data_IF_930330156214
#
_entry.id   IF_930330156214
#
_cell.length_a   1.000
_cell.length_b   1.000
_cell.length_c   1.000
_cell.angle_alpha   90.00
_cell.angle_beta   90.00
_cell.angle_gamma   90.00
#
_symmetry.space_group_name_H-M   'P 1'
#
loop_
_entity.id
_entity.type
_entity.pdbx_description
1 polymer ?
#
# COMPACT_ATOMS: atom_id res chain seq x y z
N UNK A 1 4.15 -22.01 -7.40
CA UNK A 1 3.94 -21.15 -8.02
C UNK A 1 4.07 -19.68 -7.00
N UNK A 2 4.45 -18.74 -7.35
CA UNK A 2 4.47 -17.26 -6.55
C UNK A 2 3.08 -16.39 -7.10
N UNK A 3 3.29 -15.74 -6.08
CA UNK A 3 1.86 -14.87 -6.23
C UNK A 3 2.19 -13.50 -6.01
N UNK A 4 1.82 -12.52 -6.67
CA UNK A 4 2.59 -11.07 -7.32
C UNK A 4 1.56 -9.71 -7.32
N UNK A 5 1.73 -9.16 -7.19
CA UNK A 5 0.74 -7.69 -7.04
C UNK A 5 1.35 -6.61 -6.37
N UNK A 6 0.67 -5.31 -6.99
CA UNK A 6 1.08 -3.99 -6.50
C UNK A 6 -0.62 -3.30 -6.54
N UNK A 7 -0.55 -2.38 -5.44
CA UNK A 7 -1.21 -1.29 -4.86
C UNK A 7 -3.22 -2.88 -4.81
N UNK A 8 -3.64 -2.34 -5.70
CA UNK A 8 -4.87 -3.27 -5.37
C UNK A 8 -4.59 -4.44 -5.23
N UNK A 9 -3.52 -5.46 -5.94
CA UNK A 9 -3.37 -6.38 -6.56
C UNK A 9 -2.57 -6.84 -5.40
N UNK A 10 -1.49 -6.10 -4.52
CA UNK A 10 -0.58 -6.67 -3.51
C UNK A 10 -1.89 -6.76 -2.12
N UNK A 11 -2.78 -5.79 -2.14
CA UNK A 11 -3.99 -6.00 -1.24
C UNK A 11 -4.67 -7.35 -1.40
N UNK A 12 -4.75 -7.87 -2.65
CA UNK A 12 -5.52 -9.12 -3.36
C UNK A 12 -4.89 -10.29 -3.07
N UNK A 13 -3.10 -10.25 -2.66
CA UNK A 13 -1.83 -11.17 -2.62
C UNK A 13 -2.00 -10.72 -1.25
N UNK A 14 -2.45 -10.27 -0.11
CA UNK A 14 -2.16 -9.93 1.36
C UNK A 14 -3.68 -11.07 1.42
N UNK A 15 -4.95 -10.54 1.15
CA UNK A 15 -6.04 -11.43 0.96
C UNK A 15 -5.88 -12.77 1.29
N UNK A 16 -5.29 -13.58 0.19
CA UNK A 16 -4.71 -15.16 0.13
C UNK A 16 -3.86 -15.26 0.70
N UNK A 17 -3.15 -14.53 1.22
CA UNK A 17 -2.02 -14.85 2.50
C UNK A 17 -3.22 -15.24 3.88
N UNK A 18 -3.96 -14.53 4.09
CA UNK A 18 -4.97 -14.58 5.05
C UNK A 18 -6.34 -15.12 4.72
N UNK A 19 -6.65 -15.80 3.54
CA UNK A 19 -7.64 -16.61 3.14
C UNK A 19 -7.81 -17.50 4.11
N UNK A 20 -9.25 -18.02 4.79
CA UNK A 20 -10.07 -19.37 5.72
C UNK A 20 -8.59 -19.55 6.97
N UNK A 21 -8.70 -18.13 7.72
CA UNK A 21 -7.81 -17.92 8.51
C UNK A 21 -6.18 -18.68 8.38
N UNK A 22 -5.91 -18.50 7.00
CA UNK A 22 -4.60 -19.28 6.84
C UNK A 22 -4.11 -20.05 6.79
N UNK A 23 -5.06 -20.78 6.05
CA UNK A 23 -5.49 -22.54 5.29
C UNK A 23 -4.52 -22.39 4.19
N UNK A 24 -3.04 -23.50 4.52
CA UNK A 24 -2.10 -23.08 3.53
C UNK A 24 -2.52 -24.19 2.46
N UNK A 25 -2.77 -24.64 1.29
CA UNK A 25 -3.51 -25.18 0.48
C UNK A 25 -2.33 -25.60 -0.56
N UNK A 26 -1.35 -25.23 -0.16
CA UNK A 26 -0.02 -25.37 -0.92
C UNK A 26 -0.10 -25.24 -2.61
N UNK A 27 -1.02 -23.74 -2.75
CA UNK A 27 -0.70 -23.32 -4.00
C UNK A 27 0.12 -22.56 -4.63
N UNK A 28 0.95 -21.60 -3.68
CA UNK A 28 1.46 -20.68 -3.60
C UNK A 28 2.96 -21.41 -2.68
N UNK A 29 3.67 -20.48 -3.25
CA UNK A 29 5.12 -21.03 -2.04
C UNK A 29 5.99 -19.87 -2.07
N UNK A 30 5.23 -18.45 -2.42
CA UNK A 30 6.17 -16.97 -2.10
C UNK A 30 4.65 -15.71 -2.61
N UNK A 31 5.42 -14.89 -1.78
CA UNK A 31 3.94 -13.98 -2.40
C UNK A 31 5.09 -12.68 -2.36
N UNK A 32 4.63 -11.77 -3.34
CA UNK A 32 5.03 -10.46 -3.32
C UNK A 32 3.92 -9.37 -3.44
N UNK A 33 4.41 -8.68 -2.36
CA UNK A 33 3.52 -7.45 -2.27
C UNK A 33 3.90 -5.84 -2.30
N UNK A 34 3.92 -5.46 -3.38
CA UNK A 34 4.48 -3.59 -3.37
C UNK A 34 3.00 -2.93 -3.10
N UNK A 35 3.50 -1.69 -2.20
CA UNK A 35 2.55 -0.68 -2.20
C UNK A 35 0.98 -1.50 -1.58
N UNK A 36 1.05 -2.68 -1.17
CA UNK A 36 -0.25 -3.03 -0.53
C UNK A 36 0.04 -4.27 0.30
N UNK A 37 -0.60 -4.83 0.94
CA UNK A 37 -0.05 -5.96 2.36
C UNK A 37 -1.67 -6.55 2.55
N UNK A 38 -1.67 -7.30 3.64
CA UNK A 38 -2.88 -8.11 4.19
C UNK A 38 -3.52 -6.88 4.99
N UNK A 39 -3.22 -6.34 5.42
CA UNK A 39 -3.38 -4.91 6.30
C UNK A 39 -3.84 -4.00 6.29
N UNK A 40 -4.10 -3.51 4.72
CA UNK A 40 -3.66 -2.26 4.20
C UNK A 40 -5.18 -1.75 4.26
N UNK A 41 -6.73 -2.65 4.33
CA UNK A 41 -7.89 -1.86 4.24
C UNK A 41 -8.41 -2.21 5.09
N UNK A 42 -9.89 -1.72 5.65
CA UNK A 42 -10.80 -2.31 6.88
C UNK A 42 -11.60 -2.91 5.93
N UNK A 43 -12.30 -3.79 6.66
CA UNK A 43 -13.56 -4.75 6.50
C UNK A 43 -14.56 -4.28 7.41
N UNK A 44 -15.58 -3.72 6.26
CA UNK A 44 -16.60 -3.27 6.14
C UNK A 44 -17.84 -4.05 6.80
N UNK A 45 -18.61 -3.43 7.54
CA UNK A 45 -19.61 -4.10 7.63
C UNK A 45 -20.75 -4.42 6.37
N UNK A 46 -21.20 -5.24 6.52
CA UNK A 46 -21.55 -5.89 4.46
C UNK A 46 -23.48 -5.52 4.84
N UNK A 47 -23.28 -4.14 4.06
CA UNK A 47 -24.44 -3.22 3.62
C UNK A 47 -24.86 -4.05 2.38
N UNK A 48 -26.14 -4.84 1.80
CA UNK A 48 -27.03 -5.08 1.10
C UNK A 48 -27.23 -4.30 -0.03
N UNK A 49 -27.17 -2.94 0.42
CA UNK A 49 -27.99 -2.24 -0.54
C UNK A 49 -27.72 -1.89 -1.72
N UNK A 50 -26.49 -1.69 -1.88
CA UNK A 50 -25.91 -1.01 -2.90
C UNK A 50 -25.52 -2.20 -4.30
N UNK A 51 -25.66 -3.86 -3.23
CA UNK A 51 -25.97 -4.56 -4.22
C UNK A 51 -27.11 -4.67 -4.49
N UNK A 52 -28.36 -4.22 -3.91
CA UNK A 52 -29.66 -4.66 -4.39
C UNK A 52 -30.05 -3.47 -5.08
N UNK A 53 -29.47 -2.79 -5.00
CA UNK A 53 -29.80 -1.84 -6.09
C UNK A 53 -29.03 -1.89 -7.45
N UNK A 54 -28.07 -2.16 -7.72
CA UNK A 54 -27.39 -2.71 -8.79
C UNK A 54 -28.28 -3.56 -9.33
N UNK A 55 -28.22 -4.88 -8.43
CA UNK A 55 -29.24 -6.08 -8.94
C UNK A 55 -31.32 -5.26 -9.52
N UNK A 56 -31.43 -4.50 -9.30
CA UNK A 56 -32.98 -3.91 -9.72
C UNK A 56 -32.38 -2.93 -10.72
N UNK A 57 -31.51 -2.36 -10.65
CA UNK A 57 -30.46 -1.41 -12.12
C UNK A 57 -30.38 -2.70 -13.67
N UNK A 58 -30.09 -3.66 -13.07
CA UNK A 58 -29.64 -5.02 -13.96
C UNK A 58 -30.92 -5.49 -14.30
N UNK A 59 -31.92 -5.20 -13.86
CA UNK A 59 -33.38 -6.03 -14.07
C UNK A 59 -33.67 -7.20 -13.27
N UNK A 60 -32.57 -7.63 -12.28
CA UNK A 60 -33.28 -8.61 -11.10
C UNK A 60 -34.43 -8.35 -9.87
N UNK A 61 -34.96 -9.17 -9.43
CA UNK A 61 -35.81 -8.94 -8.16
C UNK A 61 -35.13 -8.93 -7.21
N UNK A 62 -34.73 -7.81 -6.24
CA UNK A 62 -33.99 -7.40 -5.27
C UNK A 62 -34.82 -8.13 -4.05
N UNK A 63 -36.03 -9.15 -3.95
CA UNK A 63 -36.75 -9.84 -3.10
C UNK A 63 -36.23 -11.11 -3.69
N UNK A 64 -35.49 -12.16 -4.69
CA UNK A 64 -35.36 -13.02 -5.46
C UNK A 64 -33.98 -13.43 -4.85
N UNK A 65 -33.26 -14.78 -5.41
CA UNK A 65 -31.80 -14.91 -5.10
C UNK A 65 -31.15 -14.51 -6.87
N UNK A 66 -30.77 -13.11 -5.94
CA UNK A 66 -30.22 -11.63 -6.59
C UNK A 66 -28.69 -12.27 -7.31
N UNK A 67 -28.11 -13.12 -6.78
CA UNK A 67 -26.88 -13.94 -6.92
C UNK A 67 -26.77 -14.68 -7.87
N UNK A 68 -28.46 -15.52 -8.04
CA UNK A 68 -28.22 -16.23 -9.17
C UNK A 68 -28.91 -15.60 -10.78
N UNK A 69 -29.25 -14.25 -10.36
CA UNK A 69 -29.90 -14.09 -11.55
C UNK A 69 -28.67 -12.71 -11.95
N UNK A 70 -27.98 -12.22 -11.19
CA UNK A 70 -26.60 -11.72 -11.66
C UNK A 70 -25.70 -12.50 -12.61
N UNK A 71 -25.58 -13.91 -12.15
CA UNK A 71 -25.00 -14.87 -12.83
C UNK A 71 -25.54 -15.10 -14.16
N UNK A 72 -26.57 -14.81 -14.31
CA UNK A 72 -27.49 -14.70 -15.91
C UNK A 72 -27.03 -13.72 -16.94
N UNK A 73 -26.58 -12.87 -15.99
CA UNK A 73 -26.77 -11.43 -16.67
C UNK A 73 -25.30 -11.32 -17.92
N UNK A 74 -25.77 -11.01 -19.08
CA UNK A 74 -24.84 -11.60 -20.34
C UNK A 74 -23.48 -10.05 -19.64
N UNK A 75 -22.10 -10.62 -19.92
CA UNK A 75 -21.02 -10.05 -19.59
C UNK A 75 -20.89 -8.72 -20.10
N UNK A 76 -21.46 -8.24 -21.66
CA UNK A 76 -21.19 -7.19 -21.63
C UNK A 76 -22.02 -6.50 -21.32
N UNK A 77 -23.43 -6.86 -20.87
CA UNK A 77 -24.85 -5.75 -19.64
C UNK A 77 -23.87 -5.46 -18.48
N UNK A 78 -23.52 -6.57 -17.87
CA UNK A 78 -23.14 -6.29 -16.74
C UNK A 78 -21.42 -5.26 -16.85
N UNK A 79 -20.52 -5.78 -17.60
CA UNK A 79 -19.80 -4.70 -17.74
C UNK A 79 -19.61 -3.32 -17.94
N UNK A 80 -21.22 -3.72 -18.57
CA UNK A 80 -21.38 -1.73 -18.89
C UNK A 80 -21.76 -0.96 -18.04
N UNK A 81 -22.81 -1.70 -16.73
CA UNK A 81 -23.35 -1.14 -15.97
C UNK A 81 -21.72 -0.96 -14.89
N UNK A 82 -21.10 -1.51 -14.29
CA UNK A 82 -19.71 -1.49 -13.42
C UNK A 82 -19.06 -0.87 -14.01
N UNK A 83 -18.75 0.07 -15.44
CA UNK A 83 -18.60 0.95 -15.33
C UNK A 83 -18.84 2.30 -15.89
N UNK A 84 -20.13 2.04 -15.71
CA UNK A 84 -21.42 3.23 -15.31
C UNK A 84 -21.17 4.22 -14.12
N UNK A 85 -21.32 5.44 -14.03
CA UNK A 85 -21.27 6.35 -13.31
C UNK A 85 -21.52 5.89 -11.89
N UNK A 86 -22.62 5.08 -11.64
CA UNK A 86 -23.40 4.27 -10.98
C UNK A 86 -22.80 2.95 -10.05
N UNK A 87 -21.87 2.11 -11.07
CA UNK A 87 -21.18 1.38 -10.40
C UNK A 87 -19.51 1.61 -10.27
N UNK A 88 -19.35 2.90 -10.96
CA UNK A 88 -17.63 3.61 -10.34
C UNK A 88 -17.93 4.12 -8.99
N UNK A 89 -19.24 4.15 -8.65
CA UNK A 89 -19.83 5.24 -7.53
C UNK A 89 -19.90 4.12 -5.98
N UNK A 90 -19.89 3.03 -6.69
CA UNK A 90 -19.79 1.70 -5.40
C UNK A 90 -18.78 1.13 -4.26
N UNK A 91 -19.34 0.95 -3.76
CA UNK A 91 -17.59 0.88 -2.79
C UNK A 91 -17.37 -0.80 -2.60
N UNK A 92 -16.31 -1.06 -3.30
CA UNK A 92 -15.91 -2.17 -4.26
C UNK A 92 -14.93 -2.91 -2.57
N UNK A 93 -14.79 -2.43 -1.82
CA UNK A 93 -13.88 -3.02 -0.54
C UNK A 93 -14.35 -4.45 -0.42
N UNK A 94 -13.38 -5.28 0.41
CA UNK A 94 -13.40 -6.34 0.77
C UNK A 94 -13.81 -6.48 1.95
N UNK A 95 -15.13 -7.15 2.59
CA UNK A 95 -16.26 -7.64 3.55
C UNK A 95 -15.39 -8.98 4.29
N UNK A 96 -15.82 -8.79 5.84
CA UNK A 96 -15.24 -10.15 6.66
C UNK A 96 -16.92 -11.18 5.77
N UNK A 97 -16.86 -12.20 5.04
CA UNK A 97 -18.06 -12.97 4.57
C UNK A 97 -17.92 -14.37 5.37
N UNK A 98 -17.23 -14.25 6.23
CA UNK A 98 -17.39 -15.56 7.45
C UNK A 98 -16.64 -16.99 6.70
N UNK A 99 -16.30 -16.31 5.69
CA UNK A 99 -15.32 -18.09 4.35
C UNK A 99 -14.67 -17.81 4.59
N UNK A 100 -14.54 -16.85 3.12
CA UNK A 100 -12.85 -16.70 2.48
C UNK A 100 -12.13 -15.52 3.33
N UNK A 101 -12.78 -14.68 3.53
CA UNK A 101 -12.55 -13.56 4.54
C UNK A 101 -13.25 -13.36 5.86
N UNK A 102 -12.84 -14.32 7.01
CA UNK A 102 -13.25 -14.47 8.61
C UNK A 102 -12.92 -13.40 9.65
N UNK A 103 -12.28 -12.90 9.27
CA UNK A 103 -12.11 -11.80 10.33
C UNK A 103 -11.06 -10.33 10.14
N UNK A 104 -11.03 -9.57 11.02
CA UNK A 104 -9.95 -7.75 10.44
C UNK A 104 -8.07 -8.82 10.34
N UNK A 105 -7.74 -8.70 9.70
CA UNK A 105 -6.67 -8.94 8.81
C UNK A 105 -5.29 -9.07 9.92
N UNK A 106 -5.37 -7.82 10.69
CA UNK A 106 -4.19 -7.65 12.05
C UNK A 106 -4.63 -8.42 13.24
N UNK A 107 -5.23 -8.78 13.43
CA UNK A 107 -6.10 -9.65 14.49
C UNK A 107 -5.28 -11.13 13.93
N UNK A 108 -5.49 -11.60 13.27
CA UNK A 108 -5.38 -12.76 12.01
C UNK A 108 -3.85 -12.94 12.17
N UNK A 109 -3.15 -12.31 11.62
CA UNK A 109 -1.33 -11.68 11.45
C UNK A 109 -1.19 -12.44 13.38
N UNK A 110 -1.70 -11.33 13.95
CA UNK A 110 -1.42 -11.42 16.00
C UNK A 110 -1.23 -12.78 15.97
N UNK A 111 -2.47 -13.39 15.55
CA UNK A 111 -2.74 -15.01 15.79
C UNK A 111 -1.77 -15.81 15.37
N UNK A 112 -1.19 -15.91 14.13
CA UNK A 112 -0.32 -16.18 13.21
C UNK A 112 -1.48 -17.13 12.36
N UNK A 113 -2.70 -16.89 12.04
CA UNK A 113 -3.76 -17.18 10.99
C UNK A 113 -3.14 -16.32 9.41
N UNK A 114 -2.26 -17.12 8.90
CA UNK A 114 -1.78 -16.73 7.56
C UNK A 114 -0.62 -17.92 7.41
N UNK A 115 -0.75 -17.99 5.89
CA UNK A 115 0.13 -18.91 5.19
C UNK A 115 1.34 -18.27 5.08
N UNK A 116 2.74 -19.21 5.92
CA UNK A 116 3.50 -19.08 5.73
C UNK A 116 4.46 -19.45 5.19
N UNK A 117 4.83 -18.57 4.00
CA UNK A 117 5.47 -18.27 2.48
C UNK A 117 6.25 -17.63 2.73
N UNK A 118 7.53 -17.47 2.26
CA UNK A 118 8.18 -16.39 2.27
C UNK A 118 7.89 -14.72 1.45
N UNK A 119 8.36 -13.77 1.87
CA UNK A 119 7.41 -12.72 1.04
C UNK A 119 8.65 -11.71 1.02
N UNK A 120 8.26 -10.97 -0.17
CA UNK A 120 8.69 -9.40 -0.72
C UNK A 120 7.64 -8.54 -0.07
N UNK A 121 7.57 -7.46 0.40
CA UNK A 121 6.85 -6.12 1.09
C UNK A 121 7.44 -4.84 0.93
N UNK A 122 6.92 -4.22 0.25
CA UNK A 122 7.87 -2.90 0.04
C UNK A 122 6.97 -1.86 0.34
N UNK A 123 6.82 -0.31 0.07
CA UNK A 123 6.54 0.45 -0.42
C UNK A 123 7.28 1.42 -0.67
N UNK A 124 6.86 2.60 -1.37
CA UNK A 124 7.55 3.85 -1.73
C UNK A 124 7.76 4.57 -0.66
N UNK A 125 9.06 5.83 -1.13
CA UNK A 125 9.35 6.66 0.07
C UNK A 125 8.25 7.61 0.33
N UNK A 126 7.52 8.36 -1.06
CA UNK A 126 6.42 9.14 -0.68
C UNK A 126 5.37 8.47 -1.28
N UNK A 127 4.40 7.53 -0.26
CA UNK A 127 3.19 7.13 -1.12
C UNK A 127 2.59 8.17 -0.69
N UNK A 128 2.43 8.70 0.65
CA UNK A 128 1.34 10.16 0.82
C UNK A 128 1.45 10.84 0.10
N UNK A 129 1.84 11.18 -0.90
CA UNK A 129 1.91 12.71 -2.08
C UNK A 129 0.67 12.09 -2.88
N UNK A 130 0.36 10.44 -3.28
CA UNK A 130 -0.82 10.57 -3.96
C UNK A 130 -1.89 10.19 -3.06
N UNK A 131 -1.93 10.12 -1.61
CA UNK A 131 -2.59 9.57 -0.75
C UNK A 131 -3.23 10.82 -0.25
N UNK A 132 -2.57 11.60 0.16
CA UNK A 132 -3.04 13.14 0.79
C UNK A 132 -3.64 14.29 0.40
N UNK A 133 -4.93 14.25 0.89
CA UNK A 133 -5.76 15.05 0.45
C UNK A 133 -5.03 16.83 0.29
N UNK A 134 -5.59 16.94 -1.09
CA UNK A 134 -4.85 18.42 -1.31
C UNK A 134 -6.05 19.51 -2.35
N UNK A 135 -5.38 20.85 -1.90
CA UNK A 135 -4.81 21.43 -0.48
C UNK A 135 -5.02 21.22 0.67
N UNK A 136 -3.94 21.07 1.51
CA UNK A 136 -4.16 20.89 2.44
C UNK A 136 -2.93 22.77 3.81
N UNK A 137 -3.87 23.41 3.73
CA UNK A 137 -3.31 24.84 4.19
C UNK A 137 -3.27 24.93 5.12
N UNK A 138 -3.74 24.38 6.70
CA UNK A 138 -3.55 24.70 7.63
C UNK A 138 -4.09 23.28 8.49
N UNK A 139 -3.29 23.23 9.91
CA UNK A 139 -3.95 22.86 11.14
C UNK A 139 -5.37 22.16 11.22
N UNK A 140 -6.14 23.02 11.19
CA UNK A 140 -7.70 23.03 11.14
C UNK A 140 -8.25 22.28 10.29
N UNK A 141 -7.76 22.63 9.19
CA UNK A 141 -8.08 21.61 7.74
C UNK A 141 -7.87 20.31 7.65
N UNK A 142 -6.58 20.01 8.37
CA UNK A 142 -5.71 18.14 8.63
C UNK A 142 -6.95 17.78 9.48
N UNK A 143 -7.11 18.90 10.86
CA UNK A 143 -7.94 17.80 12.00
C UNK A 143 -9.34 18.02 10.96
N UNK A 144 -10.05 18.75 10.60
CA UNK A 144 -11.21 18.74 9.57
C UNK A 144 -11.65 17.91 8.53
N UNK A 145 -10.35 16.94 8.07
CA UNK A 145 -10.50 16.53 7.76
C UNK A 145 -10.20 15.03 8.23
N UNK A 146 -9.55 14.90 9.50
CA UNK A 146 -9.83 13.24 9.71
C UNK A 146 -10.58 13.41 10.88
N UNK A 147 -11.75 14.21 10.82
CA UNK A 147 -12.97 13.81 12.18
C UNK A 147 -13.95 13.96 11.41
N UNK A 148 -13.94 14.27 9.53
CA UNK A 148 -15.21 14.40 9.03
C UNK A 148 -15.08 13.48 7.98
N UNK A 149 -14.27 13.10 7.00
CA UNK A 149 -13.83 12.12 6.43
C UNK A 149 -14.01 10.57 6.49
N UNK A 150 -14.31 9.73 5.66
CA UNK A 150 -14.48 8.26 5.68
C UNK A 150 -13.34 7.70 5.27
N UNK A 151 -12.32 8.11 4.75
CA UNK A 151 -11.12 7.59 4.24
C UNK A 151 -9.67 8.33 5.14
N UNK A 152 -9.20 7.55 5.54
CA UNK A 152 -9.29 6.06 5.65
C UNK A 152 -10.69 5.93 6.61
N UNK A 153 -10.99 6.75 8.12
CA UNK A 153 -12.13 6.41 8.76
C UNK A 153 -11.96 7.81 9.63
N UNK A 154 -13.05 7.84 9.64
CA UNK A 154 -13.80 9.53 10.56
C UNK A 154 -13.21 9.07 12.28
N UNK A 155 -12.06 9.63 12.61
CA UNK A 155 -11.41 10.21 14.12
C UNK A 155 -12.65 10.82 15.12
N UNK A 156 -11.89 10.51 16.27
CA UNK A 156 -12.85 11.36 17.25
C UNK A 156 -12.04 12.25 17.15
N UNK A 157 -12.52 13.92 17.69
CA UNK A 157 -11.75 14.66 18.01
C UNK A 157 -10.24 14.26 19.04
N UNK A 158 -10.44 13.36 20.14
CA UNK A 158 -9.33 13.17 20.65
C UNK A 158 -8.25 12.00 19.89
N UNK A 159 -8.56 11.38 19.07
CA UNK A 159 -7.72 10.37 18.02
C UNK A 159 -7.14 11.49 17.51
N UNK A 160 -7.59 12.30 16.62
CA UNK A 160 -7.25 13.22 15.83
C UNK A 160 -6.32 14.30 16.74
N UNK A 161 -6.40 14.77 17.86
CA UNK A 161 -4.97 15.20 18.56
C UNK A 161 -3.83 14.36 18.53
N UNK A 162 -3.75 13.22 18.98
CA UNK A 162 -2.84 11.57 19.32
C UNK A 162 -2.33 11.86 17.78
N UNK A 163 -3.12 12.10 16.39
CA UNK A 163 -2.37 12.06 15.34
C UNK A 163 -1.63 13.18 15.07
N UNK A 164 -2.26 14.64 15.89
CA UNK A 164 -1.71 15.77 15.69
C UNK A 164 -0.19 15.62 16.17
N UNK A 165 0.04 15.43 17.63
CA UNK A 165 1.36 14.59 18.71
C UNK A 165 1.92 14.30 18.19
N UNK A 166 1.52 12.95 16.90
CA UNK A 166 2.42 11.36 16.61
C UNK A 166 3.22 12.59 15.16
N UNK A 167 2.53 13.49 14.78
CA UNK A 167 3.03 14.37 13.33
C UNK A 167 3.23 15.48 13.36
N UNK A 168 4.19 15.83 14.37
CA UNK A 168 4.01 17.60 14.73
C UNK A 168 4.52 18.07 13.71
N UNK A 169 4.21 19.50 13.27
CA UNK A 169 4.31 20.36 12.08
C UNK A 169 6.37 20.40 11.69
N UNK A 170 6.88 20.25 12.66
CA UNK A 170 8.50 20.73 12.24
C UNK A 170 9.44 19.39 12.15
N UNK A 171 8.37 18.06 12.42
CA UNK A 171 9.59 16.93 11.63
C UNK A 171 10.22 17.14 10.19
N UNK A 172 10.64 15.90 10.20
CA UNK A 172 12.30 16.52 9.03
C UNK A 172 11.83 15.06 8.12
N UNK A 173 11.01 14.35 8.18
CA UNK A 173 11.13 13.09 7.42
C UNK A 173 9.28 13.06 6.99
N UNK A 174 9.23 13.99 6.54
CA UNK A 174 7.93 13.69 5.65
C UNK A 174 8.27 14.07 4.31
N UNK A 175 7.39 13.26 3.20
CA UNK A 175 7.47 13.90 1.82
C UNK A 175 7.07 14.84 1.45
N UNK A 176 7.52 15.09 0.56
CA UNK A 176 8.77 14.51 0.09
C UNK A 176 9.93 14.12 0.16
N UNK A 177 10.59 12.93 0.38
CA UNK A 177 11.94 12.65 1.13
C UNK A 177 13.46 13.65 0.22
N UNK A 178 13.10 13.58 -0.87
CA UNK A 178 13.97 14.59 -1.90
C UNK A 178 14.16 16.20 -1.84
N UNK A 179 13.23 16.92 -0.67
CA UNK A 179 13.11 17.87 -0.81
C UNK A 179 13.79 18.14 0.45
N UNK A 180 14.08 19.01 0.79
CA UNK A 180 14.92 19.95 2.51
C UNK A 180 13.91 19.78 2.99
N UNK A 181 14.36 19.43 4.63
CA UNK A 181 12.90 19.74 5.25
C UNK A 181 12.82 21.29 5.49
N UNK A 182 13.03 22.22 5.12
CA UNK A 182 12.48 23.41 4.64
C UNK A 182 11.43 24.03 3.27
N UNK A 183 11.43 22.87 2.77
CA UNK A 183 10.74 23.32 1.70
C UNK A 183 9.51 23.31 1.95
N UNK A 184 8.87 24.82 1.27
CA UNK A 184 7.47 24.64 1.76
C UNK A 184 6.98 24.47 0.46
N UNK A 185 5.48 23.79 0.53
CA UNK A 185 4.58 23.29 -0.71
C UNK A 185 4.01 24.93 -1.22
N UNK A 186 3.62 25.14 -2.47
CA UNK A 186 3.02 26.01 -3.27
C UNK A 186 1.59 25.62 -2.95
N UNK A 187 0.70 27.05 -3.19
CA UNK A 187 -0.40 27.36 -2.74
C UNK A 187 -1.37 26.02 -2.86
N UNK A 188 -0.97 25.42 -4.36
CA UNK A 188 -1.79 24.16 -5.18
C UNK A 188 -1.99 22.74 -3.90
N UNK A 189 -0.67 22.68 -3.27
CA UNK A 189 -0.27 21.71 -2.59
C UNK A 189 -0.75 21.76 -1.19
N UNK A 190 -0.54 23.18 -0.53
CA UNK A 190 -1.22 23.57 0.81
C UNK A 190 -0.12 23.55 1.79
N UNK A 191 0.37 24.50 2.70
CA UNK A 191 1.57 24.72 3.57
C UNK A 191 1.57 23.04 4.26
N UNK A 192 0.18 22.79 4.63
CA UNK A 192 0.66 21.46 5.60
C UNK A 192 0.73 19.85 4.99
N UNK A 193 0.43 19.91 3.53
CA UNK A 193 0.85 19.33 2.55
C UNK A 193 1.81 18.02 3.28
N UNK A 194 2.79 18.14 3.44
CA UNK A 194 4.00 17.09 3.46
C UNK A 194 3.88 16.33 5.14
N UNK A 195 2.66 17.24 5.45
CA UNK A 195 2.65 16.34 7.12
C UNK A 195 1.16 15.26 6.89
N UNK A 196 0.23 16.07 6.09
CA UNK A 196 -0.64 15.12 5.67
C UNK A 196 -0.45 13.89 5.04
N UNK A 197 0.63 14.14 3.83
CA UNK A 197 1.03 13.03 2.96
C UNK A 197 1.89 11.93 3.96
N UNK A 198 2.60 12.34 5.02
CA UNK A 198 3.08 11.36 6.19
C UNK A 198 1.94 10.43 6.39
N UNK A 199 1.55 11.35 7.06
CA UNK A 199 -0.47 10.38 7.92
C UNK A 199 -0.41 9.31 6.70
N UNK A 200 -0.98 10.11 5.81
CA UNK A 200 -2.10 9.63 4.78
C UNK A 200 -1.01 8.37 4.28
N UNK A 201 0.41 8.36 3.67
CA UNK A 201 0.93 7.51 2.91
C UNK A 201 1.40 6.22 4.80
N UNK A 202 1.34 6.94 5.14
CA UNK A 202 2.07 5.73 6.83
C UNK A 202 0.52 4.92 6.62
N UNK A 203 -0.91 5.68 7.15
CA UNK A 203 -2.06 5.10 7.29
C UNK A 203 -1.97 4.11 6.56
N UNK A 204 -1.57 4.14 4.74
CA UNK A 204 -2.48 3.69 3.69
C UNK A 204 -1.61 2.60 3.29
N UNK A 205 -0.05 2.69 3.52
CA UNK A 205 0.96 1.74 3.21
C UNK A 205 1.91 1.53 3.90
N UNK A 206 2.18 2.63 4.61
CA UNK A 206 4.15 1.87 5.23
C UNK A 206 3.94 1.36 6.71
N UNK A 207 2.85 1.83 7.58
CA UNK A 207 2.36 1.24 8.84
C UNK A 207 2.40 -0.38 8.65
N UNK A 208 1.29 -0.33 7.75
CA UNK A 208 0.85 -2.45 7.24
C UNK A 208 2.01 -2.63 6.78
N UNK A 209 2.64 -2.44 6.13
CA UNK A 209 4.14 -2.93 5.12
C UNK A 209 4.96 -3.10 6.45
N UNK A 210 5.35 -2.23 7.92
CA UNK A 210 6.58 -2.47 8.58
C UNK A 210 5.74 -3.65 9.55
N UNK A 211 4.26 -3.25 10.24
CA UNK A 211 3.87 -4.42 10.77
C UNK A 211 3.69 -5.91 10.12
N UNK A 212 3.39 -6.42 8.70
CA UNK A 212 3.63 -7.31 8.17
C UNK A 212 4.76 -7.41 8.07
N UNK A 213 5.69 -6.96 7.67
CA UNK A 213 7.94 -7.70 7.72
C UNK A 213 7.67 -8.03 9.15
N UNK A 214 7.52 -7.45 10.34
CA UNK A 214 7.97 -7.75 11.66
C UNK A 214 7.02 -9.08 12.02
N UNK A 215 5.52 -9.23 11.39
CA UNK A 215 5.32 -10.31 11.91
C UNK A 215 5.62 -11.77 11.36
N UNK A 216 6.21 -11.58 9.69
CA UNK A 216 6.97 -12.69 9.14
C UNK A 216 8.09 -13.27 9.88
N UNK A 217 8.66 -11.42 10.88
CA UNK A 217 10.05 -12.02 10.87
C UNK A 217 9.89 -12.62 12.49
N UNK A 218 8.97 -12.23 12.82
CA UNK A 218 8.62 -13.11 14.13
C UNK A 218 8.35 -14.44 14.33
N UNK A 219 7.69 -14.68 12.94
CA UNK A 219 7.16 -15.82 12.69
C UNK A 219 7.94 -16.89 12.54
N UNK A 220 9.20 -16.30 12.20
CA UNK A 220 10.33 -16.88 11.66
C UNK A 220 10.36 -17.56 10.02
N UNK A 221 9.62 -16.79 9.52
CA UNK A 221 9.18 -16.82 7.90
C UNK A 221 10.25 -15.79 7.11
N UNK A 222 10.32 -15.96 6.44
CA UNK A 222 11.51 -14.97 5.28
C UNK A 222 10.69 -14.28 4.81
N UNK A 223 11.64 -12.45 5.44
CA UNK A 223 10.61 -11.39 4.36
C UNK A 223 11.65 -10.87 4.31
N UNK A 224 11.68 -10.38 2.92
CA UNK A 224 12.22 -8.84 2.03
C UNK A 224 11.85 -8.10 2.05
N UNK A 225 12.04 -6.69 2.96
CA UNK A 225 11.28 -5.52 2.81
C UNK A 225 12.05 -4.82 2.26
N UNK A 226 11.07 -4.14 1.84
CA UNK A 226 11.93 -2.58 0.92
C UNK A 226 11.24 -1.86 1.15
N UNK A 227 12.14 -0.13 0.42
CA UNK A 227 11.79 1.26 0.37
C UNK A 227 12.02 1.32 -1.00
N UNK A 228 11.72 1.68 -1.99
CA UNK A 228 11.84 2.41 -3.27
C UNK A 228 12.30 3.54 -3.65
N UNK A 229 13.04 4.71 -3.75
CA UNK A 229 13.70 5.87 -3.09
C UNK A 229 14.02 6.57 -4.39
N UNK A 230 13.83 6.07 -6.08
CA UNK A 230 13.87 6.92 -6.68
C UNK A 230 13.29 7.50 -7.45
N UNK A 231 13.13 8.50 -7.82
CA UNK A 231 12.22 9.44 -8.90
C UNK A 231 12.27 9.44 -10.26
N UNK A 232 11.55 8.69 -10.99
CA UNK A 232 11.44 8.13 -12.68
C UNK A 232 11.51 10.03 -13.26
N UNK A 233 11.58 9.92 -14.36
CA UNK A 233 11.72 10.87 -15.14
C UNK A 233 10.32 11.34 -15.57
N UNK A 234 10.21 12.77 -15.69
CA UNK A 234 8.90 13.24 -15.82
C UNK A 234 7.70 13.68 -14.47
N UNK A 235 8.40 12.77 -13.08
CA UNK A 235 7.49 13.33 -12.26
C UNK A 235 8.27 14.32 -11.60
N UNK A 236 7.46 15.21 -10.97
CA UNK A 236 7.85 16.47 -10.74
C UNK A 236 8.76 16.31 -8.61
N UNK A 237 9.47 17.11 -8.59
CA UNK A 237 10.54 16.90 -7.21
C UNK A 237 9.34 17.19 -6.14
N UNK A 238 8.64 17.86 -6.28
CA UNK A 238 7.44 17.87 -5.29
C UNK A 238 6.40 16.69 -5.03
N UNK A 239 6.27 15.78 -5.47
CA UNK A 239 5.49 14.61 -5.70
C UNK A 239 6.44 13.33 -5.35
N UNK A 240 8.20 13.51 -5.15
CA UNK A 240 8.70 12.30 -4.94
C UNK A 240 8.79 10.79 -5.44
N UNK A 241 9.31 9.98 -4.72
CA UNK A 241 9.17 8.75 -5.05
C UNK A 241 7.44 7.95 -4.67
N UNK A 242 6.67 8.33 -5.43
CA UNK A 242 5.40 8.14 -5.01
C UNK A 242 5.12 6.95 -5.35
N UNK A 243 3.73 6.52 -5.17
CA UNK A 243 2.60 4.97 -5.17
C UNK A 243 3.01 4.84 -6.99
N UNK A 244 3.18 3.79 -7.24
CA UNK A 244 3.73 2.96 -8.39
C UNK A 244 4.89 3.47 -9.21
N UNK A 245 5.67 3.89 -8.70
CA UNK A 245 6.61 4.74 -9.52
C UNK A 245 7.82 3.19 -9.56
N UNK A 246 7.88 2.20 -8.68
CA UNK A 246 9.00 1.23 -8.68
C UNK A 246 8.49 0.29 -9.94
N UNK A 247 7.22 0.04 -10.18
CA UNK A 247 6.95 -1.22 -11.21
C UNK A 247 7.87 -1.03 -12.90
N UNK A 248 7.90 0.12 -13.35
CA UNK A 248 8.98 -0.08 -14.48
C UNK A 248 10.07 -0.56 -13.98
N UNK A 249 10.86 0.04 -13.03
CA UNK A 249 12.10 -0.92 -12.90
C UNK A 249 11.89 -2.41 -12.74
N UNK A 250 11.05 -2.70 -11.87
CA UNK A 250 10.74 -4.25 -11.48
C UNK A 250 10.69 -5.17 -12.61
N UNK A 251 9.71 -4.10 -13.81
CA UNK A 251 9.23 -4.72 -14.94
C UNK A 251 10.70 -4.93 -16.20
N UNK A 252 11.86 -3.94 -15.45
CA UNK A 252 12.59 -3.64 -16.66
C UNK A 252 12.40 -2.78 -18.09
N UNK A 253 11.55 -1.87 -17.71
CA UNK A 253 10.84 -1.87 -18.79
C UNK A 253 11.38 -0.09 -18.94
N UNK A 254 12.84 -0.86 -19.30
CA UNK A 254 13.57 0.84 -19.78
C UNK A 254 13.23 1.60 -20.92
N UNK A 255 12.49 1.06 -21.59
CA UNK A 255 11.29 1.76 -23.11
C UNK A 255 10.36 1.92 -23.36
N UNK A 256 9.68 1.93 -21.60
CA UNK A 256 8.51 3.02 -21.79
C UNK A 256 7.32 2.75 -22.29
N UNK A 257 7.34 1.03 -22.33
CA UNK A 257 6.59 0.09 -23.55
C UNK A 257 4.83 0.40 -22.42
N UNK A 258 4.10 1.35 -22.73
CA UNK A 258 2.83 1.52 -22.31
C UNK A 258 2.83 3.27 -21.14
N UNK A 259 3.85 3.97 -21.48
CA UNK A 259 3.95 5.25 -20.62
C UNK A 259 3.76 6.34 -22.54
N UNK A 260 3.19 7.48 -22.13
CA UNK A 260 3.45 8.52 -22.75
C UNK A 260 2.22 8.31 -23.95
N UNK A 261 1.09 7.66 -23.68
CA UNK A 261 0.03 7.82 -23.93
C UNK A 261 -0.77 9.24 -23.36
N UNK A 262 -1.56 9.76 -24.05
CA UNK A 262 -2.55 10.76 -23.62
C UNK A 262 -3.07 10.14 -21.61
N UNK A 263 -2.85 11.26 -21.16
CA UNK A 263 -3.35 10.66 -19.57
C UNK A 263 -2.26 10.00 -19.16
N UNK A 264 -1.22 9.12 -19.33
CA UNK A 264 -0.01 8.13 -18.79
C UNK A 264 1.33 9.33 -18.74
N UNK A 265 1.91 8.99 -17.93
CA UNK A 265 3.58 9.62 -17.35
C UNK A 265 4.11 9.32 -18.92
N UNK A 266 5.24 9.91 -18.73
CA UNK A 266 6.65 9.99 -19.96
C UNK A 266 7.14 8.88 -19.41
N UNK A 267 8.27 8.23 -20.44
CA UNK A 267 8.99 7.21 -20.08
C UNK A 267 10.13 7.71 -19.30
N UNK A 268 10.36 6.54 -17.58
CA UNK A 268 10.24 6.61 -16.59
C UNK A 268 11.78 6.85 -16.62
N UNK A 269 12.39 6.27 -17.54
CA UNK A 269 14.25 6.56 -18.08
C UNK A 269 14.52 7.40 -18.91
N UNK A 270 13.28 7.99 -19.47
CA UNK A 270 14.41 9.07 -20.80
C UNK A 270 14.86 9.99 -19.98
N UNK A 271 16.21 10.15 -20.72
CA UNK A 271 17.31 11.28 -20.08
C UNK A 271 18.21 10.95 -18.77
N UNK A 272 17.37 9.90 -18.19
CA UNK A 272 17.98 9.21 -16.50
C UNK A 272 19.51 8.40 -16.98
N UNK A 273 20.68 9.06 -15.75
CA UNK A 273 22.07 8.62 -15.82
C UNK A 273 21.94 7.05 -15.82
N UNK A 274 22.73 6.33 -16.18
CA UNK A 274 23.17 4.82 -16.35
C UNK A 274 22.43 4.33 -14.73
N UNK A 275 22.95 5.07 -14.05
CA UNK A 275 22.22 4.23 -12.10
C UNK A 275 20.60 3.40 -12.21
N UNK A 276 20.00 4.27 -13.11
CA UNK A 276 18.15 4.05 -13.76
C UNK A 276 18.06 2.64 -13.53
N UNK A 277 19.10 2.41 -15.08
CA UNK A 277 18.63 1.33 -15.87
C UNK A 277 19.49 0.36 -15.14
N UNK A 278 20.52 0.28 -14.56
CA UNK A 278 21.29 -0.97 -13.58
C UNK A 278 20.52 -1.03 -12.07
N UNK A 279 19.70 -0.05 -11.96
CA UNK A 279 18.69 -0.63 -10.66
C UNK A 279 17.37 -0.89 -11.23
N UNK A 280 16.67 -0.94 -12.52
CA UNK A 280 15.85 -1.51 -13.22
C UNK A 280 16.29 -3.16 -13.28
N UNK A 281 17.55 -3.46 -14.12
CA UNK A 281 18.22 -4.70 -13.75
C UNK A 281 18.04 -5.72 -12.55
N UNK A 282 18.79 -4.64 -11.31
CA UNK A 282 19.05 -4.98 -10.46
C UNK A 282 17.80 -5.86 -9.73
N UNK A 283 16.38 -4.63 -9.84
CA UNK A 283 15.29 -4.99 -8.99
C UNK A 283 14.72 -6.25 -9.65
N UNK A 284 14.88 -6.14 -11.58
CA UNK A 284 14.07 -7.20 -12.06
C UNK A 284 14.96 -8.32 -11.92
N UNK A 285 15.76 -8.89 -11.71
CA UNK A 285 16.99 -9.81 -11.61
C UNK A 285 16.43 -10.55 -10.13
N UNK A 286 16.21 -9.58 -8.37
CA UNK A 286 16.27 -9.84 -7.69
C UNK A 286 14.55 -10.14 -7.41
N UNK A 287 13.64 -9.38 -8.76
CA UNK A 287 11.85 -10.61 -8.28
C UNK A 287 11.93 -12.04 -8.77
N UNK A 288 13.12 -11.86 -9.75
CA UNK A 288 12.95 -12.91 -10.76
C UNK A 288 14.03 -14.48 -10.00
N UNK A 289 14.61 -13.78 -8.93
CA UNK A 289 15.73 -14.78 -8.05
C UNK A 289 14.54 -15.42 -7.05
N UNK A 290 14.05 -14.25 -6.24
CA UNK A 290 12.78 -14.59 -5.14
C UNK A 290 11.61 -15.75 -5.92
N UNK A 291 11.33 -15.45 -7.11
CA UNK A 291 10.49 -16.08 -7.29
C UNK A 291 11.11 -17.73 -7.91
N UNK A 292 11.92 -17.77 -8.40
CA UNK A 292 13.02 -18.92 -8.81
C UNK A 292 13.24 -19.76 -7.37
N UNK A 293 14.40 -18.39 -6.19
CA UNK A 293 14.68 -19.86 -5.28
C UNK A 293 13.88 -19.09 -4.04
N UNK A 294 13.05 -18.43 -3.93
CA UNK A 294 12.58 -17.85 -2.88
C UNK A 294 13.26 -16.87 -1.95
N UNK A 295 14.14 -16.31 -2.63
CA UNK A 295 15.33 -15.08 -2.12
C UNK A 295 15.81 -13.98 -2.92
N UNK A 296 15.94 -13.50 -2.97
CA UNK A 296 15.86 -11.94 -3.84
C UNK A 296 17.29 -11.63 -4.54
N UNK A 297 18.16 -12.21 -3.40
CA UNK A 297 19.48 -11.99 -4.01
C UNK A 297 20.55 -12.24 -2.17
N UNK A 298 21.93 -12.24 -2.39
CA UNK A 298 22.44 -12.40 -1.59
C UNK A 298 22.50 -10.44 -0.86
N UNK A 299 22.44 -9.58 -1.44
CA UNK A 299 22.82 -8.51 -1.36
C UNK A 299 21.12 -7.73 -0.83
N UNK A 300 20.75 -8.10 -0.42
CA UNK A 300 18.93 -7.47 0.49
C UNK A 300 18.77 -9.02 1.04
N UNK A 301 18.93 -8.06 2.88
CA UNK A 301 19.04 -9.19 4.01
C UNK A 301 17.59 -9.30 4.31
N UNK A 302 17.04 -10.59 5.13
CA UNK A 302 16.22 -10.94 5.83
C UNK A 302 15.79 -10.12 6.81
N UNK A 303 14.32 -9.36 6.89
CA UNK A 303 14.26 -8.46 7.53
C UNK A 303 14.18 -9.25 9.06
N UNK A 304 14.55 -8.58 9.97
CA UNK A 304 14.84 -8.84 11.22
C UNK A 304 14.32 -7.66 12.28
N UNK A 305 13.61 -8.40 13.27
CA UNK A 305 13.47 -7.69 14.41
C UNK A 305 14.26 -8.37 15.66
N UNK A 306 14.88 -7.82 16.19
CA UNK A 306 15.38 -7.91 17.55
C UNK A 306 14.28 -8.00 18.62
N UNK A 307 14.94 -8.87 19.55
CA UNK A 307 13.96 -9.07 20.99
C UNK A 307 13.30 -8.33 22.07
N UNK A 308 13.99 -7.05 21.90
CA UNK A 308 13.72 -5.99 22.71
C UNK A 308 12.63 -4.78 22.16
N UNK A 309 12.43 -4.28 23.25
CA UNK A 309 10.52 -3.84 22.85
C UNK A 309 11.31 -2.54 22.25
N UNK A 310 10.79 -2.38 21.39
CA UNK A 310 10.60 -0.68 20.36
C UNK A 310 11.68 -1.09 19.02
N UNK A 311 12.55 -2.43 18.92
CA UNK A 311 13.76 -2.65 17.98
C UNK A 311 12.61 -2.58 16.67
N UNK A 312 12.98 -2.30 15.68
CA UNK A 312 12.87 -2.20 14.32
C UNK A 312 13.73 -2.98 13.76
N UNK A 313 13.23 -3.06 12.41
CA UNK A 313 13.41 -4.21 11.62
C UNK A 313 14.86 -3.23 10.24
N UNK A 314 14.88 -4.10 9.45
CA UNK A 314 15.84 -3.29 8.50
C UNK A 314 15.03 -3.19 7.20
N UNK A 315 15.05 -2.23 6.31
CA UNK A 315 14.80 -2.37 4.82
C UNK A 315 15.99 -2.35 3.97
N UNK A 316 15.95 -2.94 2.84
CA UNK A 316 17.05 -2.76 1.59
C UNK A 316 16.36 -1.32 1.07
N UNK A 317 17.07 -0.46 0.94
CA UNK A 317 16.49 1.06 0.15
C UNK A 317 17.10 0.87 -1.33
N UNK A 318 15.96 0.89 -2.39
CA UNK A 318 16.12 1.07 -3.95
C UNK A 318 16.40 2.61 -4.32
N UNK A 319 17.61 2.84 -4.43
CA UNK A 319 18.04 4.59 -5.24
C UNK A 319 19.05 4.01 -6.05
N UNK A 320 18.62 4.62 -6.95
CA UNK A 320 19.25 5.00 -8.43
C UNK A 320 20.63 6.05 -8.01
N UNK A 321 20.59 6.95 -6.91
CA UNK A 321 21.57 8.08 -6.86
C UNK A 321 22.54 7.65 -5.92
N UNK A 322 22.68 6.54 -5.34
CA UNK A 322 23.66 5.85 -4.63
C UNK A 322 24.72 4.90 -5.59
N UNK A 323 25.72 4.72 -4.72
CA UNK A 323 26.86 3.63 -5.14
C UNK A 323 25.80 2.27 -3.96
N UNK A 324 26.21 1.65 -5.41
CA UNK A 324 25.86 0.35 -5.33
C UNK A 324 23.98 0.18 -5.56
N UNK A 325 23.48 1.03 -6.00
CA UNK A 325 22.02 1.23 -6.03
C UNK A 325 21.16 0.69 -5.04
N UNK A 326 21.17 0.53 -3.89
CA UNK A 326 20.68 0.70 -2.77
C UNK A 326 21.80 0.42 -1.57
N UNK A 327 21.27 0.41 -0.37
CA UNK A 327 21.50 0.31 0.85
C UNK A 327 20.69 0.03 2.35
N UNK A 328 21.35 -1.23 3.00
CA UNK A 328 20.51 -1.33 4.60
C UNK A 328 19.94 -0.32 4.83
N UNK A 329 18.53 -0.02 5.86
CA UNK A 329 18.29 1.59 6.56
C UNK A 329 17.68 0.38 7.96
N UNK A 330 17.54 0.91 8.96
CA UNK A 330 16.79 1.18 9.98
C UNK A 330 15.50 1.63 9.53
N UNK A 331 14.04 0.44 9.59
CA UNK A 331 12.62 0.70 9.56
C UNK A 331 12.19 1.51 10.72
N UNK A 332 12.88 2.65 11.02
CA UNK A 332 12.57 3.52 11.94
C UNK A 332 12.00 5.10 11.61
N UNK A 333 11.46 4.99 9.96
CA UNK A 333 10.47 6.81 10.19
C UNK A 333 9.42 6.60 10.65
N UNK A 334 9.09 7.99 11.00
CA UNK A 334 8.27 8.20 11.84
C UNK A 334 7.14 7.19 12.61
N UNK A 335 8.13 6.49 13.59
CA UNK A 335 8.47 5.57 14.74
C UNK A 335 6.55 6.14 15.55
N UNK A 336 6.68 6.68 16.03
CA UNK A 336 5.44 7.35 17.06
C UNK A 336 4.17 7.29 16.18
N UNK A 337 3.81 7.67 14.84
CA UNK A 337 3.28 7.68 14.31
C UNK A 337 2.44 6.48 13.36
N UNK A 338 4.01 5.92 13.19
CA UNK A 338 3.36 4.17 12.68
C UNK A 338 3.00 3.39 13.58
N UNK A 339 3.60 3.74 14.57
CA UNK A 339 3.15 2.99 15.84
C UNK A 339 1.96 3.40 16.73
N UNK A 340 1.15 4.52 16.67
CA UNK A 340 -0.04 4.40 17.02
C UNK A 340 -1.02 4.21 15.71
N UNK A 341 -1.03 4.17 14.61
CA UNK A 341 -1.37 3.47 13.94
C UNK A 341 -1.74 2.08 14.09
N UNK A 342 -0.63 1.14 14.28
CA UNK A 342 -0.26 -0.08 14.02
C UNK A 342 -1.70 -0.46 15.53
N UNK A 343 -1.39 0.28 16.59
CA UNK A 343 -2.14 0.39 18.10
C UNK A 343 -3.51 0.31 17.20
N UNK A 344 -4.00 1.07 16.83
CA UNK A 344 -5.59 1.33 15.96
C UNK A 344 -5.84 0.50 15.01
N UNK A 345 -5.35 -0.18 14.26
CA UNK A 345 -5.54 -1.08 13.39
C UNK A 345 -6.81 -2.60 13.47
N UNK A 346 -7.02 -2.68 14.75
CA UNK A 346 -8.21 -3.36 15.17
C UNK A 346 -9.55 -2.71 15.14
N UNK A 347 -9.48 -1.63 16.14
CA UNK A 347 -10.10 -0.76 16.22
C UNK A 347 -10.89 0.44 16.27
N UNK A 348 -9.74 1.12 15.27
CA UNK A 348 -10.11 2.15 14.80
C UNK A 348 -10.31 2.22 13.19
N UNK A 349 -9.33 1.55 12.83
CA UNK A 349 -9.16 1.48 11.09
C UNK A 349 -9.53 0.19 10.82
N UNK A 350 -10.29 -0.74 11.61
CA UNK A 350 -11.25 -1.91 11.27
C UNK A 350 -10.55 -3.04 10.40
N UNK A 351 -9.15 -3.08 10.82
CA UNK A 351 -8.19 -3.93 9.54
C UNK A 351 -7.40 -5.02 10.58
#
# INVERSE_FOLDING_TARGET
MTIWGESAGALSVGMHLTAYNGRDDKIFRGAIMQSGNPINYGTFDYDKTDLLNASAQLGCNPSGPVLDCLRQIPFPKLNAWINSTQGLSMDWQPIIDGDFIQGKTSVQLAKGDFVHVPIIDGANSDEGSAFGPKPMNSTEQFINRLTHSAQPVILTPAQAAQVLKAYPQNATDYPPMNLPPSYVPGPGLGAESRRSDAYYGDVTMIAPRRKTCQTWAKAKVPAYCYRFNTIPHGVPSFVGATHFQEVAFVFDNTMGMGYGYPGVSQNPFEGEPRGYFELADAMSGAWASFIHDGMPGAFWPKYKVNTHPGDVGQNWVFDANVTGLGFVEEDSWRREGIQLIGEWDADVYHR
#
